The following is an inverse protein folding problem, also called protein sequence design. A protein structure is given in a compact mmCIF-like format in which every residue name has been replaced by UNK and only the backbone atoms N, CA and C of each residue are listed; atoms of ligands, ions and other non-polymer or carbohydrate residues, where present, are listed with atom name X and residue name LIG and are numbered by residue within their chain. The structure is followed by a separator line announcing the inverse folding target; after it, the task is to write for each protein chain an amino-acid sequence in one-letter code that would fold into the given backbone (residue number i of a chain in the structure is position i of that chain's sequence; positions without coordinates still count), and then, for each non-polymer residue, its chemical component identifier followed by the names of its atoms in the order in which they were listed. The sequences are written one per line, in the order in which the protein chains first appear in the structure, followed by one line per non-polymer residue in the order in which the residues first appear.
data_IF_660052600826
#
_entry.id   IF_660052600826
#
_cell.length_a   1.000
_cell.length_b   1.000
_cell.length_c   1.000
_cell.angle_alpha   90.00
_cell.angle_beta   90.00
_cell.angle_gamma   90.00
#
_symmetry.space_group_name_H-M   'P 1'
#
loop_
_entity.id
_entity.type
_entity.pdbx_description
1 polymer ?
#
# COMPACT_ATOMS: atom_id res chain seq x y z
N UNK A 1 15.21 -12.63 15.25
CA UNK A 1 14.40 -12.43 16.36
C UNK A 1 12.75 -12.32 15.17
N UNK A 2 11.77 -12.68 16.05
CA UNK A 2 10.50 -12.36 14.38
C UNK A 2 10.09 -11.78 15.27
N UNK A 3 9.19 -10.48 14.43
CA UNK A 3 8.27 -9.89 15.27
C UNK A 3 7.08 -9.21 14.43
N UNK A 4 6.25 -9.18 15.53
CA UNK A 4 4.74 -9.18 15.01
C UNK A 4 4.42 -7.57 14.71
N UNK A 5 3.77 -6.99 13.46
CA UNK A 5 3.43 -5.72 13.46
C UNK A 5 1.87 -5.66 13.16
N UNK A 6 1.18 -4.99 14.30
CA UNK A 6 -0.55 -5.15 15.04
C UNK A 6 -0.84 -3.97 14.76
N UNK A 7 -1.60 -3.34 13.79
CA UNK A 7 -2.30 -2.19 13.21
C UNK A 7 -3.15 -2.43 12.64
N UNK A 8 -3.81 -3.16 10.95
CA UNK A 8 -4.46 -3.29 10.70
C UNK A 8 -5.60 -3.76 11.42
N UNK A 9 -7.09 -4.00 11.45
CA UNK A 9 -8.15 -3.82 12.22
C UNK A 9 -8.98 -5.50 11.54
N UNK A 10 -8.33 -5.28 10.01
CA UNK A 10 -8.68 -6.88 8.97
C UNK A 10 -7.75 -7.50 8.71
N UNK A 11 -8.15 -8.21 7.50
CA UNK A 11 -7.09 -9.59 6.84
C UNK A 11 -6.08 -8.48 5.50
N UNK A 12 -4.89 -8.60 6.13
CA UNK A 12 -4.17 -8.58 5.45
C UNK A 12 -4.11 -9.00 4.04
N UNK A 13 -3.60 -8.07 2.52
CA UNK A 13 -4.09 -9.24 1.59
C UNK A 13 -3.01 -8.83 0.69
N UNK A 14 -1.90 -8.00 0.82
CA UNK A 14 -1.00 -7.64 -0.37
C UNK A 14 0.51 -6.96 0.54
N UNK A 15 1.20 -7.11 0.32
CA UNK A 15 2.88 -6.85 0.90
C UNK A 15 3.75 -6.13 -0.33
N UNK A 16 4.26 -4.80 -0.33
CA UNK A 16 5.47 -4.77 -0.99
C UNK A 16 6.41 -4.36 -0.03
N UNK A 17 7.34 -4.22 -0.38
CA UNK A 17 8.94 -4.14 0.01
C UNK A 17 9.25 -2.76 -0.77
N UNK A 18 10.08 -1.99 -0.23
CA UNK A 18 10.87 -1.04 -0.47
C UNK A 18 12.45 -1.90 -1.55
N UNK A 19 13.14 -1.32 -1.79
CA UNK A 19 14.01 -2.66 -2.52
C UNK A 19 15.45 -2.18 -1.92
N UNK A 20 15.74 -1.63 -0.61
CA UNK A 20 16.37 -1.26 0.35
C UNK A 20 15.76 -1.76 1.54
N UNK A 21 14.79 -2.66 2.12
CA UNK A 21 14.08 -3.48 2.66
C UNK A 21 13.66 -3.12 4.04
N UNK A 22 13.75 -1.34 4.49
CA UNK A 22 13.64 -0.58 5.51
C UNK A 22 12.34 -0.18 5.33
N UNK A 23 11.48 -0.32 3.93
CA UNK A 23 10.38 -0.11 4.48
C UNK A 23 9.50 -1.39 3.69
N UNK A 24 8.05 -1.57 4.27
CA UNK A 24 6.92 -2.36 3.95
C UNK A 24 5.98 -1.69 3.63
N UNK A 25 4.87 -1.60 2.79
CA UNK A 25 3.34 -1.02 2.54
C UNK A 25 2.51 -2.89 2.69
N UNK A 26 1.36 -2.56 3.48
CA UNK A 26 0.46 -3.65 4.25
C UNK A 26 -0.61 -3.00 3.35
N UNK A 27 -1.72 -3.42 2.26
CA UNK A 27 -2.97 -3.67 2.17
C UNK A 27 -3.62 -4.31 2.89
N UNK A 28 -4.91 -3.97 3.52
CA UNK A 28 -5.70 -4.55 4.21
C UNK A 28 -7.35 -4.75 3.48
N UNK A 29 -8.34 -5.57 3.81
CA UNK A 29 -9.95 -5.28 3.93
C UNK A 29 -10.29 -4.45 4.61
N UNK A 30 -9.47 -3.57 5.86
CA UNK A 30 -9.94 -2.82 6.38
C UNK A 30 -9.84 -1.12 5.43
N UNK A 31 -9.68 -1.32 4.24
CA UNK A 31 -9.61 -0.08 3.08
C UNK A 31 -8.21 0.57 2.92
N UNK A 32 -7.41 0.71 4.25
CA UNK A 32 -6.14 1.24 4.28
C UNK A 32 -4.86 0.47 4.07
N UNK A 33 -4.48 1.69 3.60
CA UNK A 33 -2.62 0.93 3.73
C UNK A 33 -1.60 1.02 4.70
N UNK A 34 -1.26 0.28 5.35
CA UNK A 34 -0.10 0.70 6.44
C UNK A 34 1.65 0.91 6.04
N UNK A 35 2.60 2.02 6.09
CA UNK A 35 3.66 2.12 6.17
C UNK A 35 4.54 1.92 7.28
N UNK A 36 5.36 0.98 6.76
CA UNK A 36 6.40 0.15 8.73
C UNK A 36 7.64 0.31 8.21
N UNK A 37 8.44 0.96 8.85
CA UNK A 37 9.89 0.82 9.38
C UNK A 37 10.46 -0.52 9.54
N UNK A 38 10.87 -1.67 9.04
CA UNK A 38 11.11 -2.86 9.21
C UNK A 38 12.47 -3.11 9.95
N UNK A 39 13.30 -1.70 10.12
CA UNK A 39 14.16 -2.15 11.54
C UNK A 39 13.70 -1.52 12.67
N UNK A 40 12.97 -0.75 12.86
CA UNK A 40 12.73 -0.13 14.26
C UNK A 40 11.10 -0.96 14.57
N UNK A 41 10.48 -1.21 13.67
CA UNK A 41 9.32 -2.17 13.58
C UNK A 41 8.14 -1.67 14.04
N UNK A 42 8.03 -0.29 13.34
CA UNK A 42 7.18 0.44 13.81
C UNK A 42 6.16 1.01 12.37
N UNK A 43 4.86 1.30 12.94
CA UNK A 43 4.24 2.17 11.61
C UNK A 43 4.91 3.76 11.73
N UNK A 44 4.70 3.46 10.12
CA UNK A 44 5.55 4.97 9.82
C UNK A 44 4.08 5.99 9.60
N UNK A 45 3.31 5.38 8.94
CA UNK A 45 1.88 5.80 8.87
C UNK A 45 0.67 5.07 8.16
N UNK A 46 -0.62 5.72 8.35
CA UNK A 46 -1.25 4.42 7.66
C UNK A 46 -1.60 5.91 6.40
N UNK A 47 -2.09 5.40 5.19
CA UNK A 47 -3.06 5.70 3.47
C UNK A 47 -4.30 5.57 3.91
N UNK A 48 -5.18 6.73 4.30
CA UNK A 48 -6.54 6.42 4.19
C UNK A 48 -7.25 7.34 3.09
N UNK A 49 -7.79 6.66 2.35
CA UNK A 49 -8.73 6.84 1.07
C UNK A 49 -9.36 6.14 0.29
N UNK A 50 -8.81 4.67 0.30
CA UNK A 50 -9.77 3.56 0.30
C UNK A 50 -10.99 3.67 0.44
N UNK A 51 -12.32 3.53 -0.02
CA UNK A 51 -13.26 3.22 0.70
C UNK A 51 -14.37 2.19 0.90
N UNK A 52 -13.19 0.59 0.14
CA UNK A 52 -13.43 -0.43 0.58
C UNK A 52 -12.39 -1.26 0.92
N UNK A 53 -12.19 -2.58 0.55
CA UNK A 53 -10.77 -3.58 -0.03
C UNK A 53 -9.63 -3.08 -0.31
N UNK A 54 -8.78 -3.00 0.42
CA UNK A 54 -7.31 -2.97 -0.76
C UNK A 54 -7.20 -4.27 -1.13
N UNK A 55 -7.37 -4.71 -2.39
CA UNK A 55 -6.75 -5.49 -2.90
C UNK A 55 -5.43 -5.80 -3.08
N UNK A 56 -4.99 -5.00 -3.35
CA UNK A 56 -3.25 -5.67 -3.63
C UNK A 56 -2.43 -4.07 -3.43
N UNK A 57 -1.09 -4.05 -3.59
CA UNK A 57 -0.11 -3.13 -3.60
C UNK A 57 1.49 -3.22 -4.19
N UNK A 58 1.55 -2.31 -4.78
CA UNK A 58 3.05 -2.46 -5.27
C UNK A 58 3.62 -1.08 -5.63
N UNK A 59 5.43 -1.22 -4.97
CA UNK A 59 6.52 0.18 -4.82
C UNK A 59 6.82 0.36 -6.38
N UNK A 60 6.96 1.52 -6.53
CA UNK A 60 8.28 1.84 -7.53
C UNK A 60 9.38 1.36 -7.24
N UNK A 61 10.37 1.45 -7.79
CA UNK A 61 11.75 1.01 -7.59
C UNK A 61 12.86 2.00 -7.02
N UNK A 62 12.59 3.28 -7.11
CA UNK A 62 12.71 3.85 -6.11
C UNK A 62 12.26 4.17 -4.81
N UNK A 63 10.95 3.66 -4.40
CA UNK A 63 10.59 3.51 -3.23
C UNK A 63 9.69 4.80 -2.87
N UNK A 64 9.24 5.80 -4.03
CA UNK A 64 8.61 6.82 -3.90
C UNK A 64 7.28 6.96 -3.74
N UNK A 65 6.63 5.97 -4.83
CA UNK A 65 5.52 6.28 -5.08
C UNK A 65 5.10 4.62 -4.85
N UNK A 66 3.75 4.39 -3.99
CA UNK A 66 2.95 3.05 -4.12
C UNK A 66 1.76 3.14 -5.05
N UNK A 67 1.24 1.93 -5.68
CA UNK A 67 0.22 1.99 -6.42
C UNK A 67 -0.51 1.14 -5.51
N UNK A 68 -2.19 1.71 -5.42
CA UNK A 68 -2.99 0.26 -4.56
C UNK A 68 -3.87 0.07 -5.71
N UNK A 69 -4.31 -1.04 -5.52
CA UNK A 69 -5.65 -1.38 -6.24
C UNK A 69 -6.82 -1.99 -4.83
N UNK A 70 -8.18 -1.80 -5.37
CA UNK A 70 -9.53 -2.28 -4.48
C UNK A 70 -10.93 -1.96 -4.99
N UNK A 71 -11.89 -2.80 -4.57
CA UNK A 71 -12.88 -3.30 -4.56
C UNK A 71 -13.75 -2.03 -4.88
N UNK A 72 -13.16 -0.57 -4.36
CA UNK A 72 -14.06 -0.12 -4.18
C UNK A 72 -14.27 1.21 -6.26
N UNK A 73 -13.45 0.35 -6.59
CA UNK A 73 -13.26 0.36 -7.87
C UNK A 73 -12.09 1.85 -8.68
N UNK A 74 -11.47 1.86 -7.76
CA UNK A 74 -10.29 2.77 -7.82
C UNK A 74 -8.56 1.89 -7.80
N UNK A 75 -8.08 2.60 -8.41
CA UNK A 75 -6.02 2.63 -8.34
C UNK A 75 -6.13 3.90 -7.73
N UNK A 76 -5.21 3.80 -6.89
CA UNK A 76 -4.57 5.17 -6.25
C UNK A 76 -3.22 5.02 -6.30
N UNK A 77 -2.23 5.98 -7.06
CA UNK A 77 -1.14 6.41 -6.53
C UNK A 77 -0.88 7.08 -5.59
N UNK A 78 0.44 6.88 -4.41
CA UNK A 78 0.34 7.25 -3.40
C UNK A 78 2.29 8.22 -3.96
N UNK A 79 1.97 9.55 -3.09
CA UNK A 79 3.27 10.04 -2.74
C UNK A 79 3.70 8.83 -1.04
N UNK A 80 4.44 8.78 -1.07
CA UNK A 80 5.71 7.58 0.48
C UNK A 80 6.08 8.45 1.57
N UNK A 81 6.16 9.56 0.80
CA UNK A 81 7.30 10.78 1.80
C UNK A 81 5.97 11.50 2.36
N UNK A 82 4.86 12.12 1.82
CA UNK A 82 4.12 12.67 2.29
C UNK A 82 2.55 11.96 2.84
N UNK A 83 2.56 10.95 2.03
CA UNK A 83 1.34 10.09 2.31
C UNK A 83 -0.20 10.46 1.62
N UNK A 84 -0.02 11.47 0.62
CA UNK A 84 -1.02 11.75 0.03
C UNK A 84 -1.07 11.15 -1.53
N UNK A 85 -2.74 10.78 -1.90
CA UNK A 85 -3.54 10.58 -2.69
C UNK A 85 -2.95 11.77 -4.32
N UNK A 86 -1.59 11.18 -5.04
CA UNK A 86 -1.17 11.88 -6.05
C UNK A 86 -2.26 12.10 -7.34
N UNK A 87 -2.77 10.81 -7.95
CA UNK A 87 -4.18 10.34 -8.52
C UNK A 87 -4.96 9.40 -8.17
N UNK A 88 -6.13 9.30 -8.63
CA UNK A 88 -6.97 8.28 -8.56
C UNK A 88 -7.44 7.26 -10.36
N UNK A 89 -7.48 6.70 -10.12
CA UNK A 89 -7.89 5.84 -11.54
C UNK A 89 -9.03 5.11 -11.21
N UNK A 90 -10.59 6.03 -11.93
CA UNK A 90 -11.80 4.44 -11.76
C UNK A 90 -11.98 3.54 -12.91
N UNK A 91 -12.53 2.67 -12.03
CA UNK A 91 -12.89 1.96 -13.28
C UNK A 91 -14.56 1.51 -13.35
N UNK A 92 -14.95 0.41 -14.09
CA UNK A 92 -16.69 0.13 -13.90
C UNK A 92 -16.54 -1.17 -13.18
N UNK A 93 -15.52 -1.51 -12.39
CA UNK A 93 -15.78 -3.04 -11.63
C UNK A 93 -14.38 -2.80 -10.53
N UNK A 94 -14.47 -3.58 -9.59
CA UNK A 94 -13.47 -3.85 -8.51
C UNK A 94 -12.16 -4.32 -9.36
N UNK A 95 -10.89 -3.68 -8.67
CA UNK A 95 -9.50 -4.03 -9.04
C UNK A 95 -9.33 -4.97 -8.23
N UNK A 96 -8.42 -6.01 -8.66
CA UNK A 96 -8.22 -7.30 -8.22
C UNK A 96 -6.57 -7.37 -8.04
N UNK A 97 -5.72 -6.62 -8.96
CA UNK A 97 -4.16 -6.49 -8.69
C UNK A 97 -3.54 -5.06 -9.29
N UNK A 98 -2.10 -4.93 -8.94
CA UNK A 98 -1.47 -3.86 -9.57
C UNK A 98 -0.01 -4.66 -9.75
N UNK A 99 0.57 -3.73 -10.16
CA UNK A 99 1.87 -3.89 -10.34
C UNK A 99 2.72 -2.49 -11.49
N UNK A 100 3.73 -2.61 -11.00
CA UNK A 100 4.47 -1.33 -11.23
C UNK A 100 5.57 -1.60 -12.03
N UNK A 101 6.09 -1.09 -13.61
CA UNK A 101 7.03 -1.66 -14.06
C UNK A 101 8.43 -1.36 -13.59
N UNK A 102 9.63 -2.29 -14.05
CA UNK A 102 11.00 -1.78 -13.25
C UNK A 102 11.31 -0.46 -14.23
N UNK A 103 10.72 -0.14 -15.14
CA UNK A 103 11.59 1.80 -15.35
C UNK A 103 10.99 2.55 -14.66
N UNK A 104 9.33 2.17 -14.03
CA UNK A 104 8.60 2.95 -13.36
C UNK A 104 7.48 3.21 -13.93
#
# INVERSE_FOLDING_TARGET
EIRTLKGHTNWVTSVALSNDGKRAVFASWDGTLKIWDMEAGEEIRTLEGHTNTVTSVALSNDGKLAVSASDDRTLKIWDMETGEVIAGIGGDSEINCCAIAPDG
#
